data_IF_237787209217
#
_entry.id   IF_237787209217
#
_cell.length_a   1.000
_cell.length_b   1.000
_cell.length_c   1.000
_cell.angle_alpha   90.00
_cell.angle_beta   90.00
_cell.angle_gamma   90.00
#
_symmetry.space_group_name_H-M   'P 1'
#
loop_
_entity.id
_entity.type
_entity.pdbx_description
1 polymer ?
#
# COMPACT_ATOMS: atom_id res chain seq x y z
N UNK A 1 -11.35 11.34 34.66
CA UNK A 1 -11.00 10.93 33.35
C UNK A 1 -10.54 12.41 33.19
N UNK A 2 -8.77 12.70 32.95
CA UNK A 2 -8.84 13.72 32.17
C UNK A 2 -9.04 13.14 30.78
N UNK A 3 -9.50 13.83 30.20
CA UNK A 3 -9.82 14.30 28.76
C UNK A 3 -7.85 15.05 28.23
N UNK A 4 -7.07 14.00 27.71
CA UNK A 4 -6.16 14.32 27.18
C UNK A 4 -6.35 15.14 25.72
N UNK A 5 -5.95 16.64 25.58
CA UNK A 5 -6.45 17.33 24.18
C UNK A 5 -4.93 17.64 23.94
N UNK A 6 -4.89 17.14 22.89
CA UNK A 6 -4.09 16.16 22.11
C UNK A 6 -3.43 16.97 21.01
N UNK A 7 -4.38 17.72 20.54
CA UNK A 7 -3.89 19.19 19.55
C UNK A 7 -3.86 20.55 20.61
N UNK A 8 -3.85 21.53 20.73
CA UNK A 8 -3.98 22.61 21.21
C UNK A 8 -5.03 23.24 20.77
N UNK A 9 -5.80 22.94 19.77
CA UNK A 9 -7.01 23.30 19.35
C UNK A 9 -8.09 21.90 18.73
N UNK A 10 -9.11 22.38 18.50
CA UNK A 10 -10.53 21.38 17.99
C UNK A 10 -10.85 21.82 16.71
N UNK A 11 -11.02 20.88 15.58
CA UNK A 11 -11.82 21.64 14.24
C UNK A 11 -13.18 21.99 14.57
N UNK A 12 -13.51 21.29 15.70
CA UNK A 12 -14.98 21.37 15.83
C UNK A 12 -15.54 22.80 16.55
N UNK A 13 -14.45 23.22 17.34
CA UNK A 13 -14.29 24.79 17.79
C UNK A 13 -13.74 25.91 17.13
N UNK A 14 -15.26 26.77 16.52
CA UNK A 14 -15.32 27.93 15.94
C UNK A 14 -13.60 28.69 16.15
N UNK A 15 -13.81 28.95 17.53
CA UNK A 15 -13.02 30.18 18.56
C UNK A 15 -11.35 29.82 17.88
N UNK A 16 -11.33 28.42 17.97
CA UNK A 16 -10.09 28.09 17.99
C UNK A 16 -9.59 27.93 16.84
N UNK A 17 -10.14 27.74 15.87
CA UNK A 17 -10.20 27.06 14.18
C UNK A 17 -9.89 28.66 13.38
N UNK A 18 -10.70 29.47 14.20
CA UNK A 18 -10.22 31.25 13.93
C UNK A 18 -8.71 31.80 13.94
N UNK A 19 -7.94 31.03 14.48
CA UNK A 19 -6.34 31.46 14.85
C UNK A 19 -5.83 30.53 13.90
N UNK A 20 -6.45 29.49 13.28
CA UNK A 20 -5.63 28.48 12.58
C UNK A 20 -5.27 28.90 10.93
N UNK A 21 -4.02 29.23 10.39
CA UNK A 21 -3.56 30.10 9.57
C UNK A 21 -4.03 28.67 7.70
N UNK A 22 -4.22 27.81 8.22
CA UNK A 22 -4.48 26.86 7.30
C UNK A 22 -5.86 25.92 7.71
N UNK A 23 -6.11 25.51 6.33
CA UNK A 23 -7.75 24.71 6.73
C UNK A 23 -7.60 22.92 6.95
N UNK A 24 -8.25 22.75 7.55
CA UNK A 24 -8.41 21.52 7.81
C UNK A 24 -7.74 20.21 6.62
N UNK A 25 -8.11 20.60 5.32
CA UNK A 25 -7.95 19.76 4.27
C UNK A 25 -6.64 19.92 4.26
N UNK A 26 -5.73 21.00 4.29
CA UNK A 26 -4.28 20.82 4.11
C UNK A 26 -3.50 20.34 5.39
N UNK A 27 -4.34 20.79 6.71
CA UNK A 27 -3.90 19.99 7.65
C UNK A 27 -3.74 17.92 7.56
N UNK A 28 -4.94 17.81 6.57
CA UNK A 28 -4.93 16.11 6.80
C UNK A 28 -4.08 16.00 5.71
N UNK A 29 -3.89 16.45 4.23
CA UNK A 29 -3.08 16.33 3.51
C UNK A 29 -1.35 16.36 3.84
N UNK A 30 -1.07 17.13 4.77
CA UNK A 30 -0.03 17.22 5.85
C UNK A 30 0.08 16.58 6.17
N UNK A 31 -0.85 15.44 6.81
CA UNK A 31 -0.88 14.32 7.60
C UNK A 31 -0.57 13.30 7.74
N UNK A 32 -1.42 13.30 6.27
CA UNK A 32 -0.95 11.47 5.17
C UNK A 32 0.54 11.70 4.61
N UNK A 33 1.36 12.74 3.96
CA UNK A 33 2.20 12.83 3.86
C UNK A 33 3.34 12.82 4.89
N UNK A 34 3.09 13.07 6.08
CA UNK A 34 3.76 12.66 7.16
C UNK A 34 4.18 11.38 7.57
N UNK A 35 2.93 10.33 7.68
CA UNK A 35 2.91 9.12 7.74
C UNK A 35 3.44 8.38 6.56
N UNK A 36 3.75 9.09 5.31
CA UNK A 36 4.27 8.39 3.99
C UNK A 36 6.01 8.46 4.57
N UNK A 37 6.52 9.28 5.23
CA UNK A 37 7.68 9.46 5.53
C UNK A 37 8.32 8.54 6.49
N UNK A 38 7.57 7.78 7.69
CA UNK A 38 7.61 6.93 8.10
C UNK A 38 7.80 5.65 7.63
N UNK A 39 7.02 5.02 6.81
CA UNK A 39 7.31 4.22 5.69
C UNK A 39 8.48 4.09 5.12
N UNK A 40 9.02 5.68 4.57
CA UNK A 40 10.54 5.52 3.91
C UNK A 40 11.80 5.44 5.08
N UNK A 41 11.35 5.39 6.35
CA UNK A 41 12.32 4.93 7.23
C UNK A 41 12.37 3.59 7.92
N UNK A 42 11.40 3.05 7.82
CA UNK A 42 10.78 1.47 7.70
C UNK A 42 11.73 0.61 6.57
N UNK A 43 11.28 1.28 5.74
CA UNK A 43 11.89 0.29 4.65
C UNK A 43 13.55 -0.44 4.65
N UNK A 44 13.45 -1.57 4.43
CA UNK A 44 14.92 -2.55 4.40
C UNK A 44 15.47 -2.24 3.19
N UNK A 45 16.80 -1.69 2.95
CA UNK A 45 17.66 -1.87 2.36
C UNK A 45 18.29 -0.88 1.24
N UNK A 46 18.29 0.28 1.83
CA UNK A 46 19.17 1.53 1.78
C UNK A 46 19.39 2.36 3.03
N UNK A 47 21.02 2.59 3.50
CA UNK A 47 20.69 3.62 4.20
C UNK A 47 20.77 4.98 3.94
N UNK A 48 19.30 4.78 3.38
CA UNK A 48 18.44 6.78 3.15
C UNK A 48 18.99 7.39 4.97
N UNK A 49 19.26 8.12 4.90
CA UNK A 49 19.38 9.32 6.28
C UNK A 49 18.29 9.26 6.98
N UNK A 50 17.96 8.63 7.77
CA UNK A 50 16.70 8.70 8.32
C UNK A 50 16.39 10.15 8.96
N UNK A 51 15.13 10.32 8.49
CA UNK A 51 14.64 11.55 9.30
C UNK A 51 14.25 12.02 10.25
N UNK A 52 15.20 12.73 11.09
CA UNK A 52 14.48 12.40 12.78
C UNK A 52 14.20 13.71 12.69
N UNK A 53 12.75 13.22 12.75
CA UNK A 53 11.08 13.96 12.25
C UNK A 53 10.33 13.06 12.91
N UNK A 54 9.32 13.33 14.24
CA UNK A 54 8.61 12.29 14.83
C UNK A 54 7.73 12.34 13.77
N UNK A 55 7.24 10.95 13.33
CA UNK A 55 6.23 11.25 12.21
C UNK A 55 5.13 11.45 12.46
N UNK A 56 4.57 11.19 14.11
CA UNK A 56 3.31 11.02 14.87
C UNK A 56 2.87 12.51 15.02
N UNK A 57 1.97 13.63 13.84
CA UNK A 57 1.69 14.37 14.00
C UNK A 57 0.46 14.20 15.38
N UNK A 58 0.20 13.91 16.43
CA UNK A 58 0.08 13.83 17.73
C UNK A 58 -1.16 14.32 17.60
N UNK A 59 -2.98 14.00 16.77
CA UNK A 59 -3.94 14.02 16.63
C UNK A 59 -4.61 13.32 17.48
N UNK A 60 -5.68 13.68 18.18
CA UNK A 60 -6.88 12.40 18.68
C UNK A 60 -7.82 12.51 16.84
N UNK A 61 -8.04 10.56 17.35
CA UNK A 61 -9.12 10.28 16.49
C UNK A 61 -8.63 10.72 14.43
N UNK A 62 -7.79 9.91 14.29
CA UNK A 62 -7.35 9.49 12.38
C UNK A 62 -8.66 10.16 11.82
N UNK A 63 -8.49 11.48 11.19
CA UNK A 63 -9.78 11.86 10.75
C UNK A 63 -9.95 11.40 9.16
N UNK A 64 -11.45 10.63 9.66
CA UNK A 64 -11.85 9.93 8.37
C UNK A 64 -11.96 10.72 7.35
N UNK A 65 -11.69 10.56 6.14
CA UNK A 65 -12.70 11.15 4.50
C UNK A 65 -13.66 10.93 4.92
N UNK A 66 -14.54 11.93 4.63
CA UNK A 66 -15.97 11.88 4.29
C UNK A 66 -16.43 10.66 3.50
N UNK A 67 -16.35 9.71 3.69
CA UNK A 67 -16.20 8.20 2.90
C UNK A 67 -17.45 8.62 1.92
N UNK A 68 -18.16 8.65 2.82
CA UNK A 68 -20.04 8.89 2.63
C UNK A 68 -20.04 9.97 1.26
N UNK A 69 -19.42 11.02 1.31
CA UNK A 69 -19.43 12.15 0.37
C UNK A 69 -18.51 11.59 -1.10
N UNK A 70 -17.34 11.21 -0.40
CA UNK A 70 -16.70 10.69 -1.85
C UNK A 70 -17.02 8.94 -2.29
N UNK A 71 -17.61 8.20 -1.74
CA UNK A 71 -18.95 7.37 -2.24
C UNK A 71 -20.08 8.14 -3.33
N UNK A 72 -20.90 8.76 -2.55
CA UNK A 72 -21.57 9.58 -3.34
C UNK A 72 -20.97 10.23 -4.63
N UNK A 73 -19.91 11.20 -4.78
CA UNK A 73 -19.33 11.64 -6.19
C UNK A 73 -18.89 10.39 -6.98
N UNK A 74 -18.55 9.49 -6.78
CA UNK A 74 -18.05 8.26 -7.39
C UNK A 74 -19.35 7.42 -8.38
N UNK A 75 -20.65 7.40 -7.29
CA UNK A 75 -21.42 6.90 -7.80
C UNK A 75 -21.94 7.88 -8.91
N UNK A 76 -22.29 9.27 -8.80
CA UNK A 76 -22.76 10.50 -9.40
C UNK A 76 -21.41 10.32 -10.65
N UNK A 77 -20.10 9.90 -10.80
CA UNK A 77 -19.71 9.86 -11.96
C UNK A 77 -19.95 8.60 -12.82
N UNK A 78 -20.15 7.56 -11.93
CA UNK A 78 -20.64 6.44 -12.57
C UNK A 78 -21.91 6.64 -13.63
N UNK A 79 -23.03 7.16 -13.43
CA UNK A 79 -24.28 7.70 -13.66
C UNK A 79 -24.30 8.86 -14.92
N UNK A 80 -22.94 9.65 -14.61
CA UNK A 80 -22.40 10.46 -15.71
C UNK A 80 -21.99 9.74 -16.65
N UNK A 81 -21.09 8.92 -16.32
CA UNK A 81 -20.56 7.76 -17.63
C UNK A 81 -21.26 7.28 -18.46
N UNK A 82 -22.49 6.35 -17.74
CA UNK A 82 -23.28 5.68 -18.42
C UNK A 82 -24.55 6.24 -19.69
N UNK A 83 -24.59 7.59 -19.04
CA UNK A 83 -25.28 9.09 -19.79
C UNK A 83 -24.61 9.49 -20.72
N UNK A 84 -23.38 9.02 -21.13
CA UNK A 84 -22.49 9.86 -21.63
C UNK A 84 -22.43 11.55 -22.10
N UNK A 85 -22.40 11.70 -20.50
CA UNK A 85 -22.08 13.29 -20.41
C UNK A 85 -21.04 13.13 -19.92
N UNK A 86 -19.89 13.54 -20.97
CA UNK A 86 -18.37 13.68 -20.72
C UNK A 86 -18.35 15.17 -19.37
N UNK A 87 -19.00 16.15 -20.25
CA UNK A 87 -18.28 17.18 -19.34
C UNK A 87 -18.99 17.38 -17.88
N UNK A 88 -19.73 17.02 -17.31
CA UNK A 88 -20.45 16.72 -16.06
C UNK A 88 -19.40 15.69 -15.60
N UNK A 89 -18.99 14.96 -16.39
CA UNK A 89 -18.22 13.47 -15.28
C UNK A 89 -17.00 13.90 -15.14
N UNK A 90 -16.45 14.81 -16.18
CA UNK A 90 -14.74 16.00 -15.82
C UNK A 90 -15.23 16.95 -14.66
N UNK A 91 -16.14 17.53 -14.81
CA UNK A 91 -16.39 18.07 -13.35
C UNK A 91 -16.58 17.29 -12.11
N UNK A 92 -16.94 16.03 -11.92
CA UNK A 92 -16.87 15.29 -11.01
C UNK A 92 -15.64 14.86 -11.15
N UNK A 93 -14.61 14.66 -11.55
CA UNK A 93 -13.65 13.71 -11.55
C UNK A 93 -12.74 14.93 -10.99
N UNK A 94 -12.75 16.24 -11.34
CA UNK A 94 -12.11 17.15 -10.78
C UNK A 94 -12.29 17.67 -9.29
N UNK A 95 -13.47 17.31 -8.79
CA UNK A 95 -14.43 17.12 -7.22
C UNK A 95 -13.57 15.71 -6.80
N UNK A 96 -13.36 14.54 -7.14
CA UNK A 96 -12.54 13.16 -6.51
C UNK A 96 -10.94 13.68 -6.34
N UNK A 97 -10.04 13.97 -7.25
CA UNK A 97 -9.04 13.99 -7.06
C UNK A 97 -8.13 14.47 -5.61
N UNK A 98 -8.94 15.69 -5.56
CA UNK A 98 -8.26 16.72 -4.48
C UNK A 98 -8.99 15.68 -3.14
N UNK A 99 -9.35 14.94 -3.19
CA UNK A 99 -9.99 13.92 -1.97
C UNK A 99 -8.57 12.74 -1.64
N UNK A 100 -8.27 12.29 -2.82
CA UNK A 100 -7.32 11.37 -2.32
C UNK A 100 -5.97 11.70 -2.27
N UNK A 101 -5.43 13.38 -2.19
CA UNK A 101 -4.42 13.77 -1.58
C UNK A 101 -4.74 13.57 0.37
N UNK A 102 -5.52 13.36 0.83
CA UNK A 102 -6.12 13.03 2.52
C UNK A 102 -5.71 11.29 2.14
N UNK A 103 -5.86 10.48 1.34
CA UNK A 103 -5.23 8.91 1.30
C UNK A 103 -3.40 9.14 1.48
N UNK A 104 -3.19 8.18 2.49
CA UNK A 104 -1.98 7.64 2.32
C UNK A 104 -1.14 7.35 0.64
N UNK A 105 -0.44 7.06 0.45
CA UNK A 105 0.50 6.89 -1.27
C UNK A 105 -0.07 5.25 -1.41
N UNK A 106 -0.14 4.60 -0.70
CA UNK A 106 -0.75 3.23 -1.36
C UNK A 106 -2.24 3.28 -1.01
N UNK A 107 -2.40 3.55 -0.37
CA UNK A 107 -4.61 3.15 -0.51
C UNK A 107 -4.60 5.09 -1.99
N UNK A 108 -4.08 5.73 -2.08
CA UNK A 108 -4.39 6.43 -3.26
C UNK A 108 -4.20 6.00 -4.34
N UNK A 109 -3.21 5.24 -4.64
CA UNK A 109 -2.66 4.35 -5.81
C UNK A 109 -4.26 3.14 -6.34
N UNK A 110 -4.68 2.46 -5.04
CA UNK A 110 -5.80 1.69 -5.26
C UNK A 110 -7.05 2.69 -5.79
N UNK A 111 -6.82 3.78 -4.79
CA UNK A 111 -8.49 4.73 -5.15
C UNK A 111 -8.64 5.19 -6.67
N UNK A 112 -7.05 5.81 -7.12
CA UNK A 112 -7.21 5.57 -8.50
C UNK A 112 -7.74 5.00 -9.57
N UNK A 113 -7.11 3.77 -9.20
CA UNK A 113 -8.01 2.05 -9.72
C UNK A 113 -9.04 2.17 -9.52
N UNK A 114 -10.17 2.53 -8.73
CA UNK A 114 -11.28 2.08 -8.62
C UNK A 114 -11.76 3.39 -9.41
N UNK A 115 -11.26 4.67 -9.58
CA UNK A 115 -11.50 5.57 -10.38
C UNK A 115 -11.67 5.52 -11.70
N UNK A 116 -10.55 5.03 -12.32
CA UNK A 116 -10.47 4.62 -13.67
C UNK A 116 -11.59 3.12 -13.91
N UNK A 117 -11.79 2.25 -12.85
CA UNK A 117 -12.71 1.28 -13.18
C UNK A 117 -14.45 2.16 -13.09
N UNK A 118 -14.41 2.96 -12.74
CA UNK A 118 -15.65 3.43 -12.30
C UNK A 118 -15.80 4.57 -13.75
N UNK A 119 -14.51 5.22 -14.73
CA UNK A 119 -14.24 5.83 -15.74
C UNK A 119 -15.16 5.03 -16.84
N UNK A 120 -14.81 3.85 -16.65
CA UNK A 120 -14.37 2.79 -17.87
C UNK A 120 -15.75 2.28 -17.76
N UNK A 121 -16.49 2.11 -16.75
CA UNK A 121 -18.05 1.45 -16.69
C UNK A 121 -17.49 -0.26 -16.12
N UNK A 122 -16.42 -0.54 -15.94
CA UNK A 122 -16.60 -1.81 -15.10
C UNK A 122 -16.75 -1.57 -13.41
N UNK A 123 -16.61 -0.71 -13.25
CA UNK A 123 -17.65 -0.72 -11.90
C UNK A 123 -18.63 0.54 -12.22
N UNK A 124 -19.76 -0.05 -11.80
CA UNK A 124 -20.91 0.51 -12.06
C UNK A 124 -21.46 1.43 -10.96
N UNK A 125 -21.42 0.50 -9.57
CA UNK A 125 -21.77 1.23 -8.30
C UNK A 125 -20.84 1.13 -7.21
N UNK A 126 -20.21 2.09 -6.60
CA UNK A 126 -19.35 1.74 -5.39
C UNK A 126 -20.87 2.00 -4.01
N UNK A 127 -21.12 0.83 -3.63
CA UNK A 127 -21.66 0.65 -2.15
C UNK A 127 -20.69 0.74 -0.81
N UNK A 128 -19.45 0.73 -0.46
CA UNK A 128 -19.10 1.10 0.77
C UNK A 128 -17.01 1.06 0.15
N UNK A 129 -16.96 2.47 0.15
CA UNK A 129 -15.64 2.82 -0.21
C UNK A 129 -14.65 2.22 0.02
N UNK A 130 -14.84 1.83 1.68
CA UNK A 130 -13.55 1.55 2.52
C UNK A 130 -13.43 -0.40 2.42
N UNK A 131 -14.47 -1.26 2.25
CA UNK A 131 -14.78 -2.72 1.37
C UNK A 131 -14.25 -3.17 0.30
N UNK A 132 -14.27 -1.80 -0.33
CA UNK A 132 -13.82 -1.96 -1.80
C UNK A 132 -12.15 -1.71 -2.25
N UNK A 133 -11.83 -0.52 -1.29
CA UNK A 133 -10.58 -0.42 -1.06
C UNK A 133 -9.62 -1.12 -0.82
N UNK A 134 -10.14 -1.78 0.35
CA UNK A 134 -9.78 -3.28 0.79
C UNK A 134 -9.72 -4.43 -0.06
N UNK A 135 -10.50 -4.36 -0.66
CA UNK A 135 -10.66 -5.82 -1.58
C UNK A 135 -9.37 -5.64 -2.89
N UNK A 136 -9.16 -4.18 -3.19
CA UNK A 136 -8.15 -3.52 -4.31
C UNK A 136 -6.92 -3.79 -3.89
N UNK A 137 -6.87 -3.45 -2.48
CA UNK A 137 -5.13 -3.69 -1.55
C UNK A 137 -5.15 -5.31 -1.51
N UNK A 138 -5.99 -5.92 -1.38
CA UNK A 138 -5.75 -7.62 -1.59
C UNK A 138 -5.70 -8.15 -2.78
N UNK A 139 -6.40 -7.69 -3.77
CA UNK A 139 -6.50 -8.31 -5.46
C UNK A 139 -5.14 -7.85 -5.64
N UNK A 140 -4.55 -6.56 -5.77
CA UNK A 140 -3.26 -6.37 -6.03
C UNK A 140 -1.99 -7.45 -5.18
N UNK A 141 -2.30 -7.02 -3.57
CA UNK A 141 -0.79 -7.88 -2.67
C UNK A 141 -1.08 -9.45 -3.33
N UNK A 142 -2.47 -9.71 -3.51
CA UNK A 142 -2.31 -11.50 -3.99
C UNK A 142 -1.28 -11.12 -5.26
N UNK A 143 -1.83 -10.36 -6.28
CA UNK A 143 -1.50 -10.36 -7.88
C UNK A 143 -0.01 -10.40 -7.53
N UNK A 144 0.54 -9.62 -7.00
CA UNK A 144 2.00 -9.55 -6.72
C UNK A 144 2.75 -11.10 -6.23
N UNK A 145 2.44 -11.47 -4.90
CA UNK A 145 3.02 -12.54 -4.39
C UNK A 145 2.79 -13.54 -5.66
N UNK A 146 1.58 -14.05 -7.00
CA UNK A 146 1.89 -14.81 -7.78
C UNK A 146 2.55 -14.36 -8.56
N UNK A 147 2.89 -13.26 -9.07
CA UNK A 147 4.19 -12.69 -10.53
C UNK A 147 5.45 -13.08 -9.75
N UNK A 148 5.70 -13.07 -7.98
CA UNK A 148 6.77 -13.29 -7.39
C UNK A 148 7.17 -14.93 -7.60
N UNK A 149 5.42 -15.74 -7.05
CA UNK A 149 5.67 -16.87 -7.23
C UNK A 149 6.10 -18.04 -8.39
N UNK A 150 5.16 -17.10 -9.65
CA UNK A 150 5.58 -17.25 -10.80
C UNK A 150 6.82 -17.14 -11.74
N UNK A 151 7.50 -15.86 -10.84
CA UNK A 151 9.28 -15.40 -11.70
C UNK A 151 9.93 -16.67 -11.40
N UNK A 152 9.79 -17.24 -10.20
CA UNK A 152 10.90 -18.50 -9.56
C UNK A 152 10.14 -19.86 -9.61
N UNK A 153 8.88 -19.97 -10.15
CA UNK A 153 8.81 -21.28 -10.18
C UNK A 153 8.53 -21.83 -8.39
N UNK A 154 8.08 -21.23 -8.00
CA UNK A 154 7.92 -21.40 -6.08
C UNK A 154 6.68 -22.24 -6.00
N UNK A 155 6.28 -23.00 -4.86
CA UNK A 155 5.48 -23.31 -4.35
C UNK A 155 4.67 -22.55 -3.42
N UNK A 156 3.26 -22.73 -4.45
CA UNK A 156 2.18 -21.17 -3.47
C UNK A 156 2.37 -21.94 -2.13
N UNK A 157 1.60 -23.00 -1.90
CA UNK A 157 1.53 -23.25 0.11
C UNK A 157 2.45 -23.42 0.49
N UNK A 158 3.93 -23.52 0.02
CA UNK A 158 4.97 -23.35 1.14
C UNK A 158 5.18 -22.10 1.19
N UNK A 159 5.09 -21.23 0.09
CA UNK A 159 5.01 -19.65 -0.02
C UNK A 159 4.35 -19.23 1.64
N UNK A 160 2.99 -19.09 1.49
CA UNK A 160 1.85 -19.28 1.68
C UNK A 160 2.18 -19.39 3.85
N UNK A 161 2.44 -20.91 3.79
CA UNK A 161 3.67 -21.23 4.91
C UNK A 161 4.60 -20.43 5.52
N UNK A 162 5.56 -20.11 5.12
CA UNK A 162 6.68 -19.41 5.34
C UNK A 162 6.15 -17.81 5.51
N UNK A 163 5.05 -16.99 4.57
CA UNK A 163 4.29 -15.82 5.23
C UNK A 163 3.58 -15.98 6.47
N UNK A 164 2.72 -17.14 6.45
CA UNK A 164 2.16 -16.93 7.72
C UNK A 164 3.15 -17.30 9.26
N UNK A 165 4.03 -17.66 8.96
CA UNK A 165 5.09 -18.04 10.30
C UNK A 165 5.77 -17.06 10.46
N UNK A 166 6.47 -16.16 9.74
CA UNK A 166 7.35 -15.24 9.57
C UNK A 166 6.97 -13.76 10.39
N UNK A 167 7.53 -13.37 11.90
CA UNK A 167 7.71 -12.31 12.04
C UNK A 167 8.72 -11.53 12.16
N UNK A 168 8.00 -9.85 11.77
CA UNK A 168 9.11 -9.24 11.17
C UNK A 168 10.16 -8.66 12.00
N UNK A 169 11.92 -8.69 12.15
CA UNK A 169 12.60 -8.36 12.96
C UNK A 169 13.29 -9.88 13.51
N UNK A 170 12.61 -10.78 13.59
CA UNK A 170 13.45 -12.21 13.83
C UNK A 170 13.95 -12.93 12.61
N UNK A 171 14.83 -13.64 12.79
CA UNK A 171 15.52 -14.94 11.83
C UNK A 171 14.90 -15.91 11.75
N UNK A 172 13.24 -16.01 12.44
CA UNK A 172 12.80 -17.23 12.18
C UNK A 172 12.45 -18.08 11.01
N UNK A 173 13.06 -18.06 9.75
CA UNK A 173 13.42 -18.23 8.50
C UNK A 173 14.18 -19.71 8.49
N UNK A 174 14.81 -19.94 9.72
CA UNK A 174 15.10 -21.08 9.69
C UNK A 174 14.26 -22.26 10.33
N UNK A 175 13.69 -21.74 11.46
CA UNK A 175 12.73 -21.99 12.47
C UNK A 175 11.52 -23.35 11.26
N UNK A 176 11.68 -24.46 11.66
CA UNK A 176 11.17 -25.93 11.11
C UNK A 176 11.27 -26.09 9.67
N UNK A 177 12.81 -25.71 8.92
CA UNK A 177 12.54 -25.20 7.48
C UNK A 177 12.37 -25.11 6.89
N UNK A 178 11.63 -23.75 6.88
CA UNK A 178 10.36 -23.68 5.72
C UNK A 178 10.46 -22.64 4.66
N UNK A 179 11.50 -22.05 4.75
CA UNK A 179 13.04 -21.24 3.68
C UNK A 179 13.48 -22.77 2.63
N UNK A 180 14.43 -23.02 3.68
CA UNK A 180 15.06 -24.38 2.98
C UNK A 180 13.93 -25.31 1.75
N UNK A 181 12.44 -25.48 2.45
CA UNK A 181 12.00 -26.34 1.99
C UNK A 181 10.99 -25.92 0.64
N UNK A 182 10.84 -24.20 0.92
CA UNK A 182 10.31 -23.65 -0.20
C UNK A 182 11.47 -23.25 -1.66
N UNK A 183 12.89 -23.11 -0.86
CA UNK A 183 13.90 -22.79 -2.11
C UNK A 183 14.22 -24.21 -2.80
N UNK A 184 13.49 -25.45 -1.87
CA UNK A 184 13.84 -26.57 -2.95
C UNK A 184 12.63 -26.80 -4.10
N UNK A 185 12.08 -26.67 -3.79
CA UNK A 185 10.23 -26.42 -4.93
C UNK A 185 10.42 -25.51 -5.79
N UNK A 186 11.23 -24.52 -6.23
CA UNK A 186 11.94 -23.71 -7.65
C UNK A 186 12.09 -24.51 -8.60
N UNK A 187 11.67 -23.41 -9.49
CA UNK A 187 12.31 -23.80 -10.54
C UNK A 187 13.50 -23.67 -11.11
N UNK A 188 14.62 -24.34 -10.90
CA UNK A 188 16.05 -23.68 -11.34
C UNK A 188 16.14 -22.78 -12.21
N UNK A 189 15.85 -23.20 -14.17
CA UNK A 189 15.71 -22.58 -15.12
C UNK A 189 15.26 -21.17 -14.52
N UNK A 190 14.13 -21.28 -14.12
CA UNK A 190 13.76 -20.02 -14.01
C UNK A 190 14.77 -18.56 -13.52
N UNK A 191 14.64 -19.65 -12.23
CA UNK A 191 16.05 -18.85 -11.23
C UNK A 191 17.19 -18.45 -11.88
N UNK A 192 17.61 -19.58 -12.66
CA UNK A 192 18.55 -18.96 -13.67
C UNK A 192 19.13 -17.81 -14.25
N UNK A 193 17.79 -17.29 -15.05
CA UNK A 193 17.43 -17.09 -16.00
C UNK A 193 17.41 -15.49 -15.54
N UNK A 194 16.24 -15.21 -13.99
CA UNK A 194 16.72 -14.18 -13.61
C UNK A 194 17.97 -13.72 -12.49
N UNK A 195 18.61 -14.59 -12.28
CA UNK A 195 20.05 -14.45 -11.45
C UNK A 195 20.94 -13.68 -12.92
N UNK A 196 21.07 -14.46 -14.36
CA UNK A 196 21.80 -13.52 -15.42
C UNK A 196 21.08 -12.53 -15.77
N UNK A 197 20.12 -12.30 -15.95
CA UNK A 197 19.39 -10.73 -15.78
C UNK A 197 20.25 -9.63 -15.16
N UNK A 198 19.80 -9.50 -13.90
CA UNK A 198 19.96 -8.95 -12.77
C UNK A 198 21.75 -8.88 -12.81
N UNK A 199 22.39 -10.31 -12.63
CA UNK A 199 23.58 -10.64 -12.36
C UNK A 199 24.85 -10.65 -13.46
N UNK A 200 24.74 -9.82 -14.83
CA UNK A 200 25.13 -10.46 -15.88
C UNK A 200 26.86 -10.44 -15.96
N UNK A 201 27.48 -10.05 -15.39
CA UNK A 201 28.43 -10.29 -14.85
C UNK A 201 29.15 -11.51 -13.76
N UNK A 202 28.36 -12.12 -13.50
CA UNK A 202 28.42 -13.66 -12.54
C UNK A 202 28.01 -15.07 -13.11
N UNK A 203 28.81 -15.84 -12.96
CA UNK A 203 28.56 -16.94 -13.49
C UNK A 203 27.61 -17.46 -12.63
N UNK A 204 26.73 -18.24 -13.31
CA UNK A 204 25.19 -18.98 -12.65
C UNK A 204 26.08 -20.06 -11.64
N UNK A 205 26.38 -20.57 -10.13
CA UNK A 205 26.73 -21.76 -9.90
C UNK A 205 25.67 -22.47 -9.16
N UNK A 206 24.97 -23.36 -8.43
CA UNK A 206 24.15 -24.00 -7.31
C UNK A 206 24.46 -23.36 -6.09
N UNK A 207 25.42 -22.83 -5.37
CA UNK A 207 25.15 -22.20 -4.13
C UNK A 207 24.87 -20.38 -4.36
N UNK A 208 25.29 -19.97 -5.39
CA UNK A 208 24.71 -19.12 -5.60
C UNK A 208 23.64 -18.22 -6.17
N UNK A 209 22.94 -19.89 -6.87
CA UNK A 209 21.53 -19.46 -7.12
C UNK A 209 20.88 -19.50 -5.88
N UNK A 210 20.98 -20.58 -5.17
CA UNK A 210 20.24 -20.93 -3.87
C UNK A 210 20.16 -19.44 -2.29
N UNK A 211 21.43 -18.97 -2.75
CA UNK A 211 21.76 -17.92 -1.86
C UNK A 211 20.81 -16.48 -2.40
N UNK A 212 21.30 -16.20 -3.61
CA UNK A 212 20.53 -15.59 -4.23
C UNK A 212 18.26 -15.15 -4.49
N UNK A 213 17.70 -17.26 -4.56
CA UNK A 213 16.91 -17.06 -4.10
C UNK A 213 16.65 -16.96 -2.49
N UNK A 214 17.30 -17.15 -1.79
CA UNK A 214 16.68 -16.91 -0.15
C UNK A 214 16.51 -15.56 -0.05
N UNK A 215 17.90 -14.84 -0.75
CA UNK A 215 17.86 -13.65 -0.25
C UNK A 215 16.10 -12.86 -1.18
N UNK A 216 15.75 -13.02 -2.15
CA UNK A 216 14.96 -12.52 -2.66
C UNK A 216 13.76 -12.87 -1.72
N UNK A 217 13.56 -14.38 -1.92
CA UNK A 217 12.38 -14.69 -1.43
C UNK A 217 12.18 -14.11 0.44
N UNK A 218 12.91 -13.43 0.73
CA UNK A 218 13.18 -12.66 2.35
C UNK A 218 12.87 -11.39 1.94
N UNK A 219 13.28 -10.81 0.96
CA UNK A 219 12.71 -9.37 0.63
C UNK A 219 11.60 -9.24 0.24
N UNK A 220 10.82 -10.41 -0.36
CA UNK A 220 9.26 -10.21 -0.47
C UNK A 220 8.63 -10.63 0.42
N UNK A 221 9.15 -11.68 1.39
CA UNK A 221 8.04 -11.64 2.73
C UNK A 221 8.04 -10.33 3.49
N UNK A 222 9.07 -9.77 3.55
CA UNK A 222 9.42 -8.30 4.46
C UNK A 222 8.84 -7.27 3.55
N UNK A 223 8.93 -7.01 2.53
CA UNK A 223 8.07 -6.08 2.04
C UNK A 223 6.63 -6.31 1.79
N UNK A 224 6.11 -7.63 1.71
CA UNK A 224 4.36 -8.13 2.15
C UNK A 224 4.25 -7.70 3.72
N UNK A 225 4.85 -7.87 4.51
CA UNK A 225 4.41 -7.64 6.02
C UNK A 225 4.39 -5.76 6.43
N UNK A 226 5.60 -5.31 5.71
CA UNK A 226 5.66 -3.76 6.15
C UNK A 226 4.41 -2.97 4.99
N UNK A 227 4.01 -3.77 3.93
CA UNK A 227 3.05 -3.02 3.28
C UNK A 227 1.46 -3.39 4.22
N UNK A 228 1.54 -3.96 5.12
CA UNK A 228 0.10 -4.21 5.97
C UNK A 228 -0.02 -3.14 7.05
#
# INVERSE_FOLDING_TARGET
MIALRQQGFAWDNPKETKEVIFSESQYRELQARYADLDKINREPGEKKAKFEIDPNLVSGDSTLIDKDYLMKLLNELAQAQAKAKAEEAKEIEARIQPLFNQLRENDRLHAEQILDDVKTGKLERVENFSVLLDRYRMDSEQTQIQDFISQFGLDRECFGKLQAHHVLGKDDWKDFGLLDNLVKTADMDLVTAQFSQEKSNEKPNALKLKGYLRDKIKTEIERIILAR
#
